data_IF_135010828819
#
_entry.id   IF_135010828819
#
_cell.length_a   1.000
_cell.length_b   1.000
_cell.length_c   1.000
_cell.angle_alpha   90.00
_cell.angle_beta   90.00
_cell.angle_gamma   90.00
#
_symmetry.space_group_name_H-M   'P 1'
#
loop_
_entity.id
_entity.type
_entity.pdbx_description
1 polymer ?
#
# COMPACT_ATOMS: atom_id res chain seq x y z
N UNK A 1 13.08 -16.77 26.10
CA UNK A 1 11.51 -16.32 25.47
C UNK A 1 11.73 -17.08 24.40
N UNK A 2 9.71 -16.87 24.08
CA UNK A 2 9.27 -18.49 22.88
C UNK A 2 9.37 -17.35 21.77
N UNK A 3 10.06 -18.12 20.68
CA UNK A 3 9.85 -17.14 19.38
C UNK A 3 8.59 -16.92 18.58
N UNK A 4 8.33 -15.80 17.31
CA UNK A 4 7.47 -15.80 16.85
C UNK A 4 7.12 -16.05 15.62
N UNK A 5 6.40 -16.65 14.94
CA UNK A 5 6.64 -17.25 13.38
C UNK A 5 5.77 -16.49 12.65
N UNK A 6 6.23 -16.08 11.57
CA UNK A 6 5.27 -15.43 10.41
C UNK A 6 4.69 -16.52 9.39
N UNK A 7 3.82 -16.18 8.37
CA UNK A 7 3.58 -17.11 7.71
C UNK A 7 3.07 -15.88 6.32
N UNK A 8 4.13 -16.12 5.18
CA UNK A 8 3.55 -14.97 3.74
C UNK A 8 3.62 -15.70 2.87
N UNK A 9 2.72 -15.76 1.71
CA UNK A 9 3.11 -15.94 0.80
C UNK A 9 4.35 -15.54 -0.25
N UNK A 10 4.17 -14.44 -0.38
CA UNK A 10 5.61 -14.01 -0.81
C UNK A 10 6.18 -12.70 -0.34
N UNK A 11 7.07 -12.07 -0.37
CA UNK A 11 7.68 -10.96 -0.03
C UNK A 11 8.78 -10.17 -0.55
N UNK A 12 9.71 -10.80 -1.74
CA UNK A 12 10.82 -10.68 -1.68
C UNK A 12 10.56 -10.87 -3.22
N UNK A 13 10.12 -11.85 -4.13
CA UNK A 13 9.64 -12.18 -5.39
C UNK A 13 8.35 -10.79 -5.97
N UNK A 14 7.88 -10.09 -5.61
CA UNK A 14 7.14 -9.25 -6.47
C UNK A 14 7.11 -8.06 -5.62
N UNK A 15 6.95 -7.11 -6.46
CA UNK A 15 6.86 -5.62 -5.66
C UNK A 15 5.36 -5.21 -5.58
N UNK A 16 5.22 -4.69 -4.87
CA UNK A 16 3.84 -4.16 -4.61
C UNK A 16 3.91 -3.60 -3.02
N UNK A 17 2.65 -2.93 -2.47
CA UNK A 17 1.72 -2.01 -1.57
C UNK A 17 2.33 -3.35 -0.33
N UNK A 18 1.47 -4.32 -0.38
CA UNK A 18 1.65 -5.67 0.39
C UNK A 18 2.86 -5.60 0.79
N UNK A 19 3.51 -6.13 -0.58
CA UNK A 19 4.96 -6.45 -0.06
C UNK A 19 5.89 -5.50 0.72
N UNK A 20 5.60 -4.13 0.21
CA UNK A 20 6.11 -3.25 1.20
C UNK A 20 6.17 -2.79 2.16
N UNK A 21 4.56 -2.91 2.72
CA UNK A 21 4.27 -2.90 4.39
C UNK A 21 4.32 -3.92 5.14
N UNK A 22 4.44 -5.51 4.48
CA UNK A 22 5.65 -6.57 5.00
C UNK A 22 6.55 -6.39 5.78
N UNK A 23 7.47 -5.92 4.70
CA UNK A 23 8.74 -5.70 4.77
C UNK A 23 9.09 -4.30 6.09
N UNK A 24 8.20 -3.40 5.87
CA UNK A 24 8.49 -2.36 7.20
C UNK A 24 7.60 -2.85 8.65
N UNK A 25 6.90 -3.72 8.64
CA UNK A 25 6.33 -4.69 10.03
C UNK A 25 7.65 -5.37 10.11
N UNK A 26 7.78 -6.09 9.56
CA UNK A 26 9.47 -6.99 9.92
C UNK A 26 10.10 -6.03 10.23
N UNK A 27 10.82 -4.82 9.91
CA UNK A 27 11.61 -3.96 10.12
C UNK A 27 11.49 -3.31 11.48
N UNK A 28 10.25 -2.99 11.48
CA UNK A 28 9.89 -2.49 12.86
C UNK A 28 10.23 -3.58 14.19
N UNK A 29 9.31 -5.12 13.28
CA UNK A 29 9.54 -6.06 14.42
C UNK A 29 11.00 -6.16 15.38
N UNK A 30 12.21 -5.87 14.22
CA UNK A 30 13.63 -6.06 14.69
C UNK A 30 14.18 -5.12 15.35
N UNK A 31 13.70 -4.04 15.75
CA UNK A 31 13.55 -2.88 16.79
C UNK A 31 13.33 -2.81 17.73
N UNK A 32 12.42 -3.71 17.90
CA UNK A 32 11.47 -4.15 19.21
C UNK A 32 12.88 -4.24 20.52
N UNK A 33 12.77 -4.12 21.71
CA UNK A 33 13.72 -4.30 22.95
C UNK A 33 13.43 -5.76 23.30
N UNK A 34 12.73 -6.40 23.02
CA UNK A 34 12.11 -7.63 23.43
C UNK A 34 12.24 -8.82 22.46
N UNK A 35 12.94 -8.14 20.99
CA UNK A 35 12.58 -9.01 20.03
C UNK A 35 13.37 -10.48 19.99
N UNK A 36 12.49 -11.48 19.61
CA UNK A 36 12.96 -12.49 19.97
C UNK A 36 13.47 -13.14 18.48
N UNK A 37 14.16 -13.87 18.07
CA UNK A 37 14.46 -14.53 16.79
C UNK A 37 13.34 -15.53 16.32
N UNK A 38 13.12 -14.69 14.84
CA UNK A 38 11.35 -15.36 14.26
C UNK A 38 12.03 -16.06 13.45
N UNK A 39 10.49 -16.77 13.05
CA UNK A 39 10.28 -17.70 11.68
C UNK A 39 9.88 -17.39 10.46
N UNK A 40 10.08 -16.96 9.37
CA UNK A 40 9.22 -16.90 8.51
C UNK A 40 9.38 -17.49 7.23
N UNK A 41 8.24 -18.59 7.32
CA UNK A 41 7.83 -19.09 6.24
C UNK A 41 7.12 -18.30 5.16
N UNK A 42 7.62 -18.60 3.84
CA UNK A 42 7.72 -17.92 2.90
C UNK A 42 7.18 -19.58 1.68
N UNK A 43 6.02 -19.13 1.04
CA UNK A 43 5.36 -20.34 -0.06
C UNK A 43 5.99 -19.81 -1.64
N UNK A 44 6.28 -18.48 -1.94
CA UNK A 44 6.33 -18.82 -3.37
C UNK A 44 7.53 -17.49 -3.52
N UNK A 45 8.31 -17.53 -2.57
CA UNK A 45 10.03 -16.43 -2.68
C UNK A 45 11.14 -18.07 -2.34
N UNK A 46 11.51 -17.73 -3.55
CA UNK A 46 13.38 -18.41 -3.90
C UNK A 46 14.05 -18.26 -2.88
N UNK A 47 15.20 -19.38 -2.33
CA UNK A 47 16.20 -18.13 -1.81
C UNK A 47 17.37 -17.49 -2.29
N UNK A 48 17.18 -17.45 -3.78
CA UNK A 48 17.78 -15.90 -4.75
C UNK A 48 17.04 -14.80 -4.27
N UNK A 49 15.82 -14.92 -4.08
CA UNK A 49 15.38 -13.36 -4.18
C UNK A 49 16.01 -12.51 -3.23
N UNK A 50 16.24 -11.21 -3.43
CA UNK A 50 16.99 -10.45 -2.45
C UNK A 50 16.30 -10.01 -1.18
N UNK A 51 16.79 -10.31 -0.03
CA UNK A 51 16.44 -10.00 1.11
C UNK A 51 17.20 -9.39 1.96
N UNK A 52 16.34 -8.43 2.34
CA UNK A 52 17.16 -7.18 3.11
C UNK A 52 17.69 -7.15 4.52
N UNK A 53 16.76 -8.39 5.16
CA UNK A 53 16.63 -9.13 6.36
C UNK A 53 17.42 -9.84 6.67
N UNK A 54 18.49 -10.35 5.87
CA UNK A 54 19.66 -11.96 5.76
C UNK A 54 20.30 -11.42 6.79
N UNK A 55 20.73 -12.45 7.92
CA UNK A 55 21.91 -12.18 8.93
C UNK A 55 20.82 -11.30 9.94
N UNK A 56 19.36 -10.98 9.98
CA UNK A 56 19.44 -9.76 11.12
C UNK A 56 18.77 -10.68 12.39
N UNK A 57 18.52 -11.77 12.55
CA UNK A 57 17.52 -12.43 13.83
C UNK A 57 16.87 -12.84 13.46
N UNK A 58 16.16 -12.85 11.98
CA UNK A 58 15.21 -13.87 11.47
C UNK A 58 15.57 -14.80 10.70
N UNK A 59 14.99 -16.50 10.96
CA UNK A 59 15.22 -17.17 10.54
C UNK A 59 14.12 -17.70 8.88
N UNK A 60 14.13 -17.40 7.76
CA UNK A 60 13.55 -17.78 6.49
C UNK A 60 13.52 -18.78 5.78
N UNK A 61 12.15 -19.54 5.82
CA UNK A 61 12.13 -21.03 5.49
C UNK A 61 11.56 -20.23 3.76
N UNK A 62 12.53 -20.77 2.60
CA UNK A 62 11.57 -20.63 1.34
C UNK A 62 10.92 -21.72 0.57
N UNK A 63 9.80 -21.46 0.46
CA UNK A 63 8.89 -22.71 -0.29
C UNK A 63 8.57 -23.28 -1.48
N UNK A 64 9.36 -22.07 -1.77
CA UNK A 64 8.83 -22.41 -3.72
C UNK A 64 9.04 -23.55 -4.45
N UNK A 65 8.50 -24.14 -4.88
CA UNK A 65 8.18 -25.29 -5.93
C UNK A 65 7.93 -24.88 -7.09
N UNK A 66 8.08 -25.86 -8.24
CA UNK A 66 7.49 -25.42 -9.41
C UNK A 66 5.98 -26.37 -9.55
N UNK A 67 6.13 -27.42 -8.43
CA UNK A 67 4.12 -27.79 -8.10
C UNK A 67 3.37 -26.76 -6.79
N UNK A 68 2.29 -25.94 -7.22
CA UNK A 68 2.06 -25.15 -6.27
C UNK A 68 1.33 -26.13 -5.07
N UNK A 69 0.86 -27.40 -5.48
CA UNK A 69 0.56 -28.44 -4.45
C UNK A 69 1.58 -29.10 -3.28
N UNK A 70 2.82 -29.20 -4.13
CA UNK A 70 3.97 -29.78 -3.47
C UNK A 70 4.40 -28.62 -2.23
N UNK A 71 4.60 -27.22 -3.21
CA UNK A 71 4.40 -26.10 -2.21
C UNK A 71 3.89 -25.77 -0.93
N UNK A 72 2.39 -26.48 -1.23
CA UNK A 72 1.56 -26.12 0.08
C UNK A 72 1.56 -27.23 1.54
N UNK A 73 2.02 -28.55 0.70
CA UNK A 73 2.62 -29.94 1.26
C UNK A 73 3.57 -29.18 2.10
N UNK A 74 4.23 -28.95 1.53
CA UNK A 74 6.06 -28.49 2.50
C UNK A 74 5.77 -27.73 3.09
N UNK A 75 5.21 -26.56 2.93
CA UNK A 75 4.76 -25.30 3.65
C UNK A 75 4.15 -26.24 5.38
N UNK A 76 2.62 -27.16 4.96
CA UNK A 76 2.72 -27.43 6.12
C UNK A 76 2.98 -28.56 6.87
N UNK A 77 4.06 -28.90 6.63
CA UNK A 77 4.76 -29.72 7.37
C UNK A 77 6.25 -29.44 8.09
N UNK A 78 6.55 -28.18 7.56
CA UNK A 78 8.04 -27.43 8.16
C UNK A 78 7.18 -26.70 9.49
N UNK A 79 6.21 -25.88 8.71
CA UNK A 79 4.99 -25.23 10.05
C UNK A 79 4.72 -25.85 10.73
N UNK A 80 4.43 -27.03 10.76
CA UNK A 80 3.78 -27.84 11.78
C UNK A 80 4.83 -28.32 13.00
N UNK A 81 6.24 -29.09 12.20
CA UNK A 81 7.19 -29.37 13.24
C UNK A 81 7.64 -28.25 13.44
N UNK A 82 7.99 -26.28 13.27
CA UNK A 82 7.87 -25.46 13.60
C UNK A 82 7.55 -25.47 15.32
N UNK A 83 5.98 -25.05 14.83
CA UNK A 83 4.92 -25.22 16.33
C UNK A 83 5.51 -26.86 17.17
N UNK A 84 5.51 -27.59 16.76
CA UNK A 84 5.90 -28.62 17.46
C UNK A 84 7.05 -28.61 18.42
N UNK A 85 8.09 -27.97 17.95
CA UNK A 85 9.52 -27.61 18.14
C UNK A 85 9.95 -26.49 19.24
N UNK A 86 9.40 -25.30 18.15
CA UNK A 86 9.54 -24.07 19.33
C UNK A 86 8.18 -23.64 20.00
N UNK A 87 7.32 -24.64 20.03
CA UNK A 87 6.03 -23.49 20.70
C UNK A 87 5.75 -22.00 21.00
N UNK A 88 5.93 -20.93 19.58
CA UNK A 88 6.20 -19.87 19.58
C UNK A 88 4.76 -19.32 20.70
N UNK A 89 5.12 -18.14 21.18
CA UNK A 89 4.42 -17.43 22.22
C UNK A 89 2.79 -16.62 20.58
N UNK A 90 3.13 -16.76 19.30
CA UNK A 90 2.31 -16.22 18.86
C UNK A 90 2.58 -16.40 17.29
N UNK A 91 1.65 -17.00 16.26
CA UNK A 91 1.57 -16.74 14.98
C UNK A 91 1.11 -15.76 13.91
N UNK A 92 1.57 -15.28 13.34
CA UNK A 92 1.16 -13.77 12.37
C UNK A 92 1.00 -14.55 11.31
N UNK A 93 -0.17 -14.80 10.62
CA UNK A 93 -0.68 -15.32 9.56
C UNK A 93 -0.98 -14.01 8.59
N UNK A 94 0.08 -13.75 7.44
CA UNK A 94 -0.17 -12.78 6.18
C UNK A 94 -0.32 -12.99 5.38
N UNK A 95 -1.35 -13.81 5.33
CA UNK A 95 -2.78 -13.71 4.31
C UNK A 95 -3.51 -14.97 4.15
N UNK A 96 -5.06 -14.47 4.05
CA UNK A 96 -6.06 -15.19 4.11
C UNK A 96 -6.21 -16.20 3.64
N UNK A 97 -5.42 -16.60 2.63
CA UNK A 97 -5.27 -17.83 2.24
C UNK A 97 -4.78 -18.96 3.17
N UNK A 98 -3.99 -18.49 3.82
CA UNK A 98 -2.96 -19.07 5.23
C UNK A 98 -3.58 -19.26 6.38
N UNK A 99 -5.05 -18.69 6.79
CA UNK A 99 -5.28 -18.72 7.68
C UNK A 99 -5.83 -20.38 7.78
N UNK A 100 -7.19 -20.54 7.00
CA UNK A 100 -7.36 -22.24 7.59
C UNK A 100 -6.24 -23.06 7.76
N UNK A 101 -5.30 -23.17 7.50
CA UNK A 101 -4.12 -23.98 7.53
C UNK A 101 -3.29 -23.52 8.99
N UNK A 102 -3.35 -21.96 9.46
CA UNK A 102 -2.81 -21.29 10.49
C UNK A 102 -4.15 -21.85 11.59
N UNK A 103 -5.19 -21.96 11.41
CA UNK A 103 -6.23 -22.30 12.41
C UNK A 103 -6.19 -23.50 12.82
N UNK A 104 -6.27 -24.66 11.83
CA UNK A 104 -6.00 -25.85 12.40
C UNK A 104 -4.96 -26.11 12.96
N UNK A 105 -3.84 -25.59 12.78
CA UNK A 105 -2.52 -26.50 13.71
C UNK A 105 -2.70 -25.10 14.89
N UNK A 106 -2.96 -24.45 14.95
CA UNK A 106 -2.70 -23.13 16.11
C UNK A 106 -3.67 -23.69 17.38
N UNK A 107 -5.27 -24.26 16.22
CA UNK A 107 -6.10 -25.08 17.82
C UNK A 107 -5.85 -25.66 17.92
N UNK A 108 -5.57 -26.73 17.78
CA UNK A 108 -4.81 -27.89 18.03
C UNK A 108 -3.78 -28.15 18.93
N UNK A 109 -2.93 -27.08 18.83
CA UNK A 109 -1.88 -27.06 19.81
C UNK A 109 -1.82 -25.91 20.85
N UNK A 110 -3.14 -25.15 21.15
CA UNK A 110 -3.53 -23.84 21.75
C UNK A 110 -2.54 -22.98 21.69
N UNK A 111 -1.81 -22.28 20.67
CA UNK A 111 -1.63 -21.69 20.15
C UNK A 111 -2.24 -20.33 19.30
N UNK A 112 -2.01 -19.22 20.08
CA UNK A 112 -2.78 -17.60 19.75
C UNK A 112 -2.45 -17.44 18.35
N UNK A 113 -3.15 -16.78 17.62
CA UNK A 113 -2.50 -16.86 16.06
C UNK A 113 -3.64 -15.17 15.59
N UNK A 114 -2.38 -14.29 14.78
CA UNK A 114 -3.27 -13.09 14.51
C UNK A 114 -3.25 -13.01 12.96
N UNK A 115 -4.19 -12.71 12.42
CA UNK A 115 -4.24 -12.93 10.64
C UNK A 115 -4.31 -11.17 10.62
N UNK A 116 -3.22 -10.89 9.25
CA UNK A 116 -2.97 -9.78 9.11
C UNK A 116 -3.93 -9.43 7.29
N UNK A 117 -4.82 -8.29 7.26
CA UNK A 117 -5.77 -8.38 6.19
C UNK A 117 -5.47 -6.67 5.97
N UNK A 118 -5.48 -6.55 4.49
CA UNK A 118 -4.59 -5.71 3.35
C UNK A 118 -6.20 -4.54 2.72
N UNK A 119 -7.21 -5.27 1.95
CA UNK A 119 -8.26 -4.53 1.38
C UNK A 119 -9.08 -5.06 0.80
N UNK A 120 -9.27 -5.57 -0.14
CA UNK A 120 -10.48 -6.01 -1.29
C UNK A 120 -10.44 -7.93 -1.14
N UNK A 121 -9.70 -8.15 -0.48
CA UNK A 121 -9.46 -9.89 -0.20
C UNK A 121 -10.38 -9.87 1.21
N UNK A 122 -10.96 -9.23 2.17
CA UNK A 122 -11.84 -9.54 3.00
C UNK A 122 -13.20 -8.63 2.79
N UNK A 123 -13.24 -7.48 1.84
CA UNK A 123 -14.40 -6.91 1.57
C UNK A 123 -15.61 -7.64 1.53
N UNK A 124 -15.39 -9.08 1.01
CA UNK A 124 -16.60 -9.48 0.20
C UNK A 124 -16.96 -10.60 1.25
N UNK A 125 -17.96 -11.78 1.53
CA UNK A 125 -17.96 -13.00 2.13
C UNK A 125 -16.89 -13.69 1.50
N UNK A 126 -16.33 -14.17 2.48
CA UNK A 126 -15.30 -15.39 2.93
C UNK A 126 -16.18 -16.54 2.17
N UNK A 127 -15.08 -17.30 1.98
CA UNK A 127 -15.48 -19.04 2.16
C UNK A 127 -15.62 -19.49 3.26
N UNK A 128 -15.95 -20.13 3.65
CA UNK A 128 -16.78 -20.43 5.12
C UNK A 128 -15.07 -20.90 6.13
N UNK A 129 -14.63 -21.56 5.79
CA UNK A 129 -13.04 -22.11 5.91
C UNK A 129 -12.41 -20.72 6.64
N UNK A 130 -12.42 -19.18 5.51
CA UNK A 130 -11.57 -18.92 5.53
C UNK A 130 -11.70 -17.94 6.80
N UNK A 131 -13.24 -17.46 6.80
CA UNK A 131 -14.59 -17.02 7.45
C UNK A 131 -14.31 -17.44 8.93
N UNK A 132 -14.45 -18.43 9.10
CA UNK A 132 -14.09 -19.55 10.39
C UNK A 132 -12.69 -18.88 10.96
N UNK A 133 -11.78 -19.07 10.42
CA UNK A 133 -10.27 -18.58 10.73
C UNK A 133 -10.20 -17.75 10.94
N UNK A 134 -10.70 -16.76 10.64
CA UNK A 134 -10.41 -15.20 10.93
C UNK A 134 -11.85 -14.93 12.22
N UNK A 135 -12.54 -15.31 12.26
CA UNK A 135 -13.44 -15.53 13.47
C UNK A 135 -12.96 -16.28 14.96
N UNK A 136 -11.55 -16.90 14.66
CA UNK A 136 -11.34 -17.83 15.56
C UNK A 136 -10.12 -16.92 15.73
N UNK A 137 -9.22 -16.40 15.38
CA UNK A 137 -8.26 -15.74 15.37
C UNK A 137 -8.10 -14.79 16.83
N UNK A 138 -7.06 -14.84 17.01
CA UNK A 138 -7.23 -14.02 18.66
C UNK A 138 -6.90 -12.36 18.37
N UNK A 139 -6.49 -12.37 17.40
CA UNK A 139 -6.46 -10.56 17.03
C UNK A 139 -6.59 -10.43 15.34
N UNK A 140 -6.68 -9.60 14.85
CA UNK A 140 -6.76 -9.54 13.69
C UNK A 140 -6.23 -7.86 13.33
N UNK A 141 -5.14 -7.96 12.19
CA UNK A 141 -4.67 -6.64 11.87
C UNK A 141 -5.13 -6.51 10.37
N UNK A 142 -5.50 -5.30 10.41
CA UNK A 142 -5.62 -4.13 9.09
C UNK A 142 -5.44 -2.94 9.35
N UNK A 143 -5.02 -2.99 7.55
CA UNK A 143 -4.61 -1.59 7.80
C UNK A 143 -5.27 0.19 7.34
N UNK A 144 -7.00 -0.26 7.65
CA UNK A 144 -7.22 0.78 7.49
C UNK A 144 -8.70 0.77 8.42
N UNK A 145 -9.72 1.59 8.86
CA UNK A 145 -10.53 1.61 9.15
C UNK A 145 -11.66 1.13 8.38
N UNK A 146 -11.42 1.29 7.25
CA UNK A 146 -12.76 1.11 5.82
C UNK A 146 -12.63 -0.38 5.66
N UNK A 147 -11.57 -0.87 5.52
CA UNK A 147 -10.84 -2.43 5.64
C UNK A 147 -11.70 -3.10 6.50
N UNK A 148 -11.98 -2.77 8.11
CA UNK A 148 -12.16 -3.21 9.30
C UNK A 148 -13.69 -3.68 8.86
N UNK A 149 -14.06 -2.21 8.67
CA UNK A 149 -15.53 -1.91 8.57
C UNK A 149 -16.51 -3.09 7.60
N UNK A 150 -15.97 -3.10 6.76
CA UNK A 150 -16.19 -4.07 5.47
C UNK A 150 -16.25 -5.21 5.66
N UNK A 151 -15.12 -5.64 6.06
CA UNK A 151 -15.05 -6.92 6.81
C UNK A 151 -15.68 -7.55 7.97
N UNK A 152 -15.65 -6.64 8.79
CA UNK A 152 -16.71 -7.09 9.59
C UNK A 152 -17.97 -7.49 9.39
N UNK A 153 -18.70 -6.09 8.70
CA UNK A 153 -19.87 -6.39 8.12
C UNK A 153 -20.08 -7.91 7.40
N UNK A 154 -19.25 -8.02 6.56
CA UNK A 154 -19.39 -9.13 5.40
C UNK A 154 -19.17 -10.46 6.16
N UNK A 155 -18.03 -10.45 6.61
CA UNK A 155 -17.85 -11.69 7.75
C UNK A 155 -17.96 -11.86 8.85
N UNK A 156 -19.29 -11.35 9.70
CA UNK A 156 -19.89 -10.97 10.77
C UNK A 156 -18.40 -11.48 12.24
N UNK A 157 -17.25 -10.50 11.93
CA UNK A 157 -16.61 -10.29 12.33
C UNK A 157 -16.60 -9.05 13.47
N UNK A 158 -16.13 -9.78 15.24
CA UNK A 158 -16.26 -8.63 15.98
C UNK A 158 -15.57 -7.61 16.16
N UNK A 159 -15.34 -6.43 15.86
CA UNK A 159 -14.50 -4.77 15.69
C UNK A 159 -13.93 -5.07 16.46
N UNK A 160 -14.21 -5.40 17.91
CA UNK A 160 -13.46 -5.12 19.10
C UNK A 160 -11.91 -6.59 18.79
N UNK A 161 -11.85 -7.72 17.90
CA UNK A 161 -10.41 -8.03 17.24
C UNK A 161 -9.81 -7.40 16.73
N UNK A 162 -10.17 -6.53 16.17
CA UNK A 162 -9.50 -5.95 15.05
C UNK A 162 -8.95 -4.93 15.63
N UNK A 163 -7.54 -4.56 15.02
CA UNK A 163 -6.70 -3.75 15.18
C UNK A 163 -6.08 -3.30 14.02
N UNK A 164 -5.78 -1.61 14.09
CA UNK A 164 -5.50 -1.02 12.71
C UNK A 164 -3.82 -1.23 13.46
N UNK A 165 -3.32 -1.39 12.03
CA UNK A 165 -1.88 -1.07 11.70
C UNK A 165 -1.73 -0.98 10.25
N UNK A 166 -1.71 0.85 10.06
CA UNK A 166 -1.74 0.93 8.85
C UNK A 166 0.06 1.12 7.93
N UNK A 167 -0.08 1.44 6.80
CA UNK A 167 1.32 0.98 6.13
C UNK A 167 1.48 2.95 6.87
N UNK A 168 2.84 2.69 6.65
CA UNK A 168 3.83 3.81 7.00
C UNK A 168 4.57 4.34 5.44
N UNK A 169 5.20 5.17 5.48
CA UNK A 169 6.31 5.76 4.31
C UNK A 169 7.98 5.35 4.82
N UNK A 170 8.62 5.46 3.85
CA UNK A 170 10.32 5.52 4.17
C UNK A 170 10.67 7.04 4.15
N UNK A 171 10.76 7.29 5.09
CA UNK A 171 11.04 8.94 5.34
C UNK A 171 12.25 9.32 4.96
N UNK A 172 13.56 8.24 4.97
CA UNK A 172 14.46 8.77 4.28
C UNK A 172 14.16 8.53 2.70
N UNK A 173 13.38 7.54 2.10
CA UNK A 173 13.88 7.49 0.56
C UNK A 173 12.58 8.44 0.09
N UNK A 174 11.61 8.72 0.60
CA UNK A 174 10.62 10.16 0.65
C UNK A 174 10.62 10.87 1.21
N UNK A 175 11.42 12.39 0.52
CA UNK A 175 11.72 13.57 1.60
C UNK A 175 11.70 14.82 1.01
N UNK A 176 11.50 15.72 1.40
CA UNK A 176 11.68 17.10 0.73
C UNK A 176 12.78 17.36 -0.32
N UNK A 177 12.98 18.15 -1.33
CA UNK A 177 14.05 18.07 -2.02
C UNK A 177 13.56 19.07 -3.58
N UNK A 178 14.88 19.25 -3.78
CA UNK A 178 14.54 20.43 -5.58
C UNK A 178 13.74 19.48 -6.73
N UNK A 179 13.02 20.05 -7.73
CA UNK A 179 12.69 19.35 -8.54
C UNK A 179 14.24 19.14 -9.40
N UNK A 180 13.81 17.89 -9.87
CA UNK A 180 15.06 17.23 -11.04
C UNK A 180 15.14 17.72 -12.44
N UNK A 181 16.33 18.59 -12.41
CA UNK A 181 16.26 19.05 -14.01
C UNK A 181 16.27 18.37 -14.98
N UNK A 182 17.15 17.24 -15.34
CA UNK A 182 16.61 15.91 -15.71
C UNK A 182 15.24 15.60 -15.72
N UNK A 183 14.52 15.66 -14.93
CA UNK A 183 12.98 14.96 -15.20
C UNK A 183 12.87 16.15 -16.06
N UNK A 184 12.81 17.63 -15.61
CA UNK A 184 12.23 18.74 -16.21
C UNK A 184 12.49 19.04 -17.60
N UNK A 185 14.15 18.66 -18.29
CA UNK A 185 13.88 18.37 -19.37
C UNK A 185 13.41 16.98 -20.11
N UNK A 186 13.33 16.06 -19.60
CA UNK A 186 12.96 14.88 -20.23
C UNK A 186 11.53 14.82 -20.15
N UNK A 187 10.64 15.47 -19.52
CA UNK A 187 9.12 15.79 -19.77
C UNK A 187 8.47 16.90 -20.56
N UNK A 188 9.85 17.44 -20.61
CA UNK A 188 8.76 18.90 -21.15
C UNK A 188 8.31 19.70 -20.15
N UNK A 189 8.46 20.10 -18.85
CA UNK A 189 7.70 20.77 -17.63
C UNK A 189 8.44 21.95 -17.14
N UNK A 190 9.62 22.34 -17.81
CA UNK A 190 10.24 24.16 -17.43
C UNK A 190 9.14 24.82 -16.55
N UNK A 191 8.03 24.87 -17.89
CA UNK A 191 6.64 26.30 -17.53
C UNK A 191 5.60 25.31 -17.08
N UNK A 192 5.37 24.37 -17.11
CA UNK A 192 4.03 23.73 -16.60
C UNK A 192 3.65 23.16 -15.38
N UNK A 193 2.87 23.54 -14.97
CA UNK A 193 2.14 22.68 -13.74
C UNK A 193 2.09 21.39 -13.93
N UNK A 194 2.85 19.97 -12.92
CA UNK A 194 2.62 18.82 -13.06
C UNK A 194 1.74 18.40 -12.45
N UNK A 195 0.81 17.78 -12.43
CA UNK A 195 -0.61 16.53 -12.22
C UNK A 195 0.84 15.03 -12.01
N UNK A 196 0.32 13.85 -11.21
CA UNK A 196 1.23 13.04 -11.10
C UNK A 196 0.31 12.24 -10.84
N UNK A 197 0.27 11.03 -11.71
CA UNK A 197 -0.58 9.84 -10.59
C UNK A 197 0.69 8.58 -11.17
N UNK A 198 0.48 7.29 -9.89
CA UNK A 198 1.81 6.14 -9.78
C UNK A 198 0.59 5.31 -9.38
N UNK A 199 0.62 4.58 -10.69
CA UNK A 199 -0.24 3.53 -10.47
C UNK A 199 -0.39 1.98 -11.99
N UNK A 200 -0.39 1.08 -11.05
CA UNK A 200 -1.00 0.24 -12.15
C UNK A 200 -1.49 0.21 -13.00
N UNK A 201 -1.60 0.24 -14.55
CA UNK A 201 -2.45 0.44 -15.61
C UNK A 201 -3.29 -1.28 -16.39
N UNK A 202 -3.53 -1.57 -15.01
CA UNK A 202 -4.23 -3.00 -15.59
C UNK A 202 -5.59 -2.88 -15.76
N UNK A 203 -6.14 -3.63 -16.95
CA UNK A 203 -7.95 -3.42 -16.78
C UNK A 203 -8.57 -3.63 -16.15
N UNK A 204 -8.23 -4.53 -15.26
CA UNK A 204 -9.11 -4.74 -13.85
C UNK A 204 -8.78 -4.06 -12.38
N UNK A 205 -7.98 -2.84 -13.19
CA UNK A 205 -7.57 -1.64 -12.03
C UNK A 205 -8.21 -0.41 -12.68
N UNK A 206 -9.14 -0.18 -13.06
CA UNK A 206 -9.63 0.88 -14.02
C UNK A 206 -10.37 2.02 -12.60
N UNK A 207 -10.87 0.97 -11.27
CA UNK A 207 -10.47 1.98 -9.69
C UNK A 207 -9.85 3.04 -9.51
N UNK A 208 -8.29 3.12 -9.73
CA UNK A 208 -7.14 4.11 -9.88
C UNK A 208 -7.60 4.94 -10.37
N UNK A 209 -8.74 5.26 -11.32
CA UNK A 209 -9.22 6.81 -11.60
C UNK A 209 -8.14 7.74 -12.56
N UNK A 210 -7.39 7.06 -13.42
CA UNK A 210 -6.40 7.23 -14.29
C UNK A 210 -7.34 8.33 -15.26
N UNK A 211 -8.35 7.32 -15.39
CA UNK A 211 -9.42 8.18 -17.16
C UNK A 211 -10.25 9.30 -16.38
N UNK A 212 -10.20 9.08 -14.91
CA UNK A 212 -11.17 10.18 -14.14
C UNK A 212 -10.49 11.52 -13.88
N UNK A 213 -8.98 11.38 -13.72
CA UNK A 213 -7.93 12.46 -14.23
C UNK A 213 -7.90 12.98 -15.84
N UNK A 214 -7.77 12.28 -16.80
CA UNK A 214 -7.62 12.56 -18.07
C UNK A 214 -9.09 13.03 -18.07
N UNK A 215 -10.29 12.82 -18.20
CA UNK A 215 -11.43 13.55 -18.04
C UNK A 215 -11.62 15.24 -17.43
N UNK A 216 -10.96 15.54 -16.72
CA UNK A 216 -10.62 16.44 -15.72
C UNK A 216 -9.76 17.95 -16.20
N UNK A 217 -8.56 16.63 -17.36
CA UNK A 217 -7.70 17.88 -17.81
C UNK A 217 -8.68 19.15 -18.62
N UNK A 218 -9.49 19.14 -19.96
CA UNK A 218 -10.10 20.31 -20.58
C UNK A 218 -10.66 21.11 -19.39
N UNK A 219 -11.26 21.07 -18.47
CA UNK A 219 -11.59 21.78 -17.79
C UNK A 219 -10.63 22.23 -16.72
N UNK A 220 -9.11 21.41 -16.42
CA UNK A 220 -8.19 22.65 -16.00
C UNK A 220 -7.52 22.96 -16.92
N UNK A 221 -7.54 23.02 -18.09
CA UNK A 221 -6.69 23.38 -19.14
C UNK A 221 -7.08 25.19 -19.45
N UNK A 222 -8.60 25.02 -19.08
CA UNK A 222 -9.29 26.57 -19.46
C UNK A 222 -8.32 27.38 -18.75
N UNK A 223 -7.75 26.97 -17.47
CA UNK A 223 -7.25 28.03 -16.54
C UNK A 223 -5.62 27.58 -16.32
N UNK A 224 -5.01 26.54 -16.91
CA UNK A 224 -3.16 26.01 -16.65
C UNK A 224 -3.55 25.57 -17.69
N UNK A 225 -3.23 26.46 -19.33
CA UNK A 225 -2.80 25.75 -20.41
C UNK A 225 -1.80 24.65 -20.56
N UNK A 226 -0.62 25.34 -20.12
CA UNK A 226 0.40 24.47 -19.53
C UNK A 226 0.56 23.19 -18.96
N UNK A 227 -0.76 22.80 -18.31
CA UNK A 227 -0.51 21.56 -17.62
C UNK A 227 -0.29 20.38 -17.79
N UNK A 228 0.65 19.52 -17.40
CA UNK A 228 1.15 18.20 -17.55
C UNK A 228 0.52 17.44 -16.66
N UNK A 229 0.30 15.99 -17.60
CA UNK A 229 0.00 14.99 -16.50
C UNK A 229 0.70 13.54 -16.83
N UNK A 230 1.54 13.14 -15.70
CA UNK A 230 2.37 12.62 -16.15
C UNK A 230 2.08 11.19 -15.03
N UNK A 231 1.72 10.09 -15.83
CA UNK A 231 1.41 9.21 -15.29
C UNK A 231 2.61 7.65 -15.34
N UNK A 232 2.67 7.37 -14.58
CA UNK A 232 3.71 6.19 -13.85
C UNK A 232 3.31 4.91 -13.93
N UNK A 233 3.74 3.97 -14.65
CA UNK A 233 3.16 2.62 -14.58
C UNK A 233 3.14 2.11 -15.98
N UNK A 234 2.62 0.44 -15.82
CA UNK A 234 2.42 0.26 -16.74
C UNK A 234 1.34 -1.29 -16.47
N UNK A 235 0.55 -1.86 -17.67
CA UNK A 235 -0.29 -2.53 -17.89
C UNK A 235 -0.62 -2.46 -19.43
N UNK A 236 -2.16 -3.55 -19.64
CA UNK A 236 -2.66 -3.82 -20.47
C UNK A 236 -4.07 -2.37 -20.61
N UNK A 237 -4.47 -1.72 -19.86
CA UNK A 237 -5.42 -0.48 -20.08
C UNK A 237 -4.67 0.54 -20.55
N UNK A 238 -3.08 0.81 -20.63
CA UNK A 238 -2.33 1.99 -21.29
C UNK A 238 -3.12 2.55 -22.98
N UNK A 239 -3.29 1.38 -23.24
CA UNK A 239 -4.28 1.64 -25.10
C UNK A 239 -5.43 2.06 -24.79
N UNK A 240 -6.28 1.81 -24.15
CA UNK A 240 -7.57 2.75 -24.23
C UNK A 240 -7.23 4.10 -23.14
N UNK A 241 -6.37 4.14 -22.27
CA UNK A 241 -5.83 5.49 -21.93
C UNK A 241 -5.74 6.69 -23.21
N UNK A 242 -4.90 5.88 -23.98
CA UNK A 242 -4.10 6.61 -24.96
C UNK A 242 -4.72 7.01 -25.98
N UNK A 243 -6.07 6.07 -26.51
CA UNK A 243 -8.02 6.38 -27.27
C UNK A 243 -8.31 7.66 -26.27
N UNK A 244 -8.37 7.89 -25.08
CA UNK A 244 -9.16 8.50 -24.03
C UNK A 244 -8.51 9.72 -24.62
N UNK A 245 -7.46 10.17 -24.45
CA UNK A 245 -6.57 11.01 -24.12
C UNK A 245 -6.78 11.96 -26.43
N UNK A 246 -6.95 11.16 -26.83
CA UNK A 246 -7.21 11.46 -28.05
C UNK A 246 -8.83 12.27 -28.50
N UNK A 247 -9.07 11.16 -28.04
CA UNK A 247 -10.98 11.57 -28.06
C UNK A 247 -11.07 12.91 -27.23
N UNK A 248 -10.57 13.18 -26.52
CA UNK A 248 -10.54 14.15 -25.77
C UNK A 248 -9.67 15.56 -26.23
N UNK A 249 -8.69 15.57 -26.88
CA UNK A 249 -7.89 16.85 -28.07
C UNK A 249 -6.89 16.66 -26.23
N UNK A 250 -6.67 15.96 -25.40
CA UNK A 250 -5.39 15.98 -24.77
C UNK A 250 -4.37 15.23 -24.67
N UNK A 251 -4.23 14.95 -25.79
CA UNK A 251 -2.32 13.91 -26.06
C UNK A 251 -1.42 14.39 -25.53
N UNK A 252 -1.40 15.94 -26.09
CA UNK A 252 0.03 16.45 -25.68
C UNK A 252 0.31 16.93 -24.25
N UNK A 253 -0.77 16.98 -23.35
CA UNK A 253 -0.75 16.70 -21.95
C UNK A 253 -0.55 16.05 -21.25
N UNK A 254 -0.90 14.82 -21.56
CA UNK A 254 -0.66 13.07 -20.73
C UNK A 254 0.52 12.63 -21.16
N UNK A 255 1.62 12.76 -20.61
CA UNK A 255 2.92 11.42 -20.81
C UNK A 255 2.62 10.55 -19.56
N UNK A 256 3.19 9.38 -20.56
CA UNK A 256 2.87 8.09 -20.16
C UNK A 256 4.61 7.82 -19.66
N UNK A 257 4.81 7.44 -18.65
CA UNK A 257 6.24 7.62 -18.52
C UNK A 257 6.73 6.04 -18.65
N UNK A 258 5.69 5.25 -18.66
CA UNK A 258 5.77 3.92 -17.90
C UNK A 258 6.34 3.38 -16.70
N UNK A 259 6.94 2.29 -16.66
CA UNK A 259 7.86 1.84 -15.30
C UNK A 259 8.92 2.40 -14.60
N UNK A 260 8.87 3.13 -13.42
CA UNK A 260 9.97 4.01 -12.82
C UNK A 260 10.46 3.26 -11.43
N UNK A 261 11.60 2.71 -11.75
CA UNK A 261 11.76 2.17 -10.53
C UNK A 261 12.40 3.00 -9.53
N UNK A 262 11.60 1.80 -7.97
CA UNK A 262 11.41 2.39 -7.09
C UNK A 262 12.27 3.97 -6.14
N UNK A 263 13.93 3.49 -6.79
CA UNK A 263 14.61 4.21 -6.48
C UNK A 263 14.56 5.78 -7.20
N UNK A 264 14.26 5.82 -8.20
CA UNK A 264 14.22 6.74 -9.22
C UNK A 264 12.53 7.71 -8.64
N UNK A 265 11.27 7.08 -7.88
CA UNK A 265 10.07 7.50 -7.52
C UNK A 265 10.53 8.77 -6.49
N UNK A 266 11.20 9.09 -5.77
CA UNK A 266 11.47 10.73 -4.74
C UNK A 266 11.18 11.57 -5.87
N UNK A 267 11.97 11.31 -7.09
CA UNK A 267 12.31 13.00 -8.16
C UNK A 267 10.77 12.71 -8.57
N UNK A 268 10.12 11.43 -8.66
CA UNK A 268 9.30 11.72 -9.64
C UNK A 268 8.22 12.78 -9.31
N UNK A 269 7.96 12.29 -7.74
CA UNK A 269 7.04 12.76 -6.76
C UNK A 269 7.44 14.53 -6.70
N UNK A 270 8.81 14.92 -6.60
CA UNK A 270 9.17 15.98 -6.50
C UNK A 270 9.17 16.72 -7.71
N UNK A 271 8.88 16.57 -8.51
CA UNK A 271 8.71 17.02 -10.19
C UNK A 271 6.86 17.50 -10.25
N UNK A 272 6.37 16.72 -9.43
CA UNK A 272 4.51 17.37 -9.45
C UNK A 272 4.52 18.71 -8.54
N UNK A 273 3.30 19.07 -8.79
CA UNK A 273 2.50 20.18 -7.90
C UNK A 273 1.72 19.81 -7.10
N UNK A 274 0.66 18.43 -7.74
CA UNK A 274 -0.25 17.49 -7.20
C UNK A 274 -0.19 16.00 -7.53
N UNK A 275 -0.39 15.32 -6.40
CA UNK A 275 -0.95 14.07 -6.91
C UNK A 275 -1.99 13.88 -7.26
N UNK A 276 -2.64 12.51 -8.18
CA UNK A 276 -3.99 13.15 -8.36
C UNK A 276 -4.38 11.53 -9.02
N UNK A 277 -5.14 10.55 -7.72
CA UNK A 277 -5.34 9.17 -7.99
C UNK A 277 -6.68 9.25 -7.16
N UNK A 278 -8.06 9.40 -8.18
CA UNK A 278 -9.15 9.77 -7.27
C UNK A 278 -9.64 7.84 -7.32
N UNK A 279 -9.08 7.05 -6.66
CA UNK A 279 -9.58 5.76 -6.80
C UNK A 279 -10.19 5.17 -5.79
N UNK A 280 -10.13 3.80 -5.47
CA UNK A 280 -10.98 3.50 -4.44
C UNK A 280 -9.90 2.12 -3.91
N UNK A 281 -9.61 2.33 -2.90
CA UNK A 281 -8.46 1.80 -1.85
C UNK A 281 -8.50 0.91 -1.00
N UNK A 282 -7.80 -0.12 -0.54
CA UNK A 282 -7.58 -0.34 1.20
C UNK A 282 -6.82 0.82 1.61
N UNK A 283 -6.14 1.31 1.29
CA UNK A 283 -4.84 2.73 2.27
C UNK A 283 -4.52 3.48 0.88
N UNK A 284 -3.84 3.15 0.43
CA UNK A 284 -3.04 3.87 -0.63
C UNK A 284 -1.73 4.27 -0.40
N UNK A 285 -0.51 3.64 0.14
CA UNK A 285 0.52 3.65 0.46
C UNK A 285 1.24 5.42 -0.50
N UNK A 286 1.14 5.61 -1.51
CA UNK A 286 1.39 6.26 -2.80
C UNK A 286 1.20 7.44 -2.39
N UNK A 287 -0.14 8.16 -1.71
CA UNK A 287 -0.31 9.15 -0.97
C UNK A 287 0.42 9.67 0.17
N UNK A 288 0.88 8.61 0.82
CA UNK A 288 2.27 8.99 1.82
C UNK A 288 3.40 9.89 1.38
N UNK A 289 3.59 8.53 0.46
CA UNK A 289 5.02 8.96 -0.87
C UNK A 289 5.35 10.23 -0.96
N UNK A 290 3.73 10.92 -1.71
CA UNK A 290 3.64 11.98 -2.32
C UNK A 290 3.80 13.03 -0.92
N UNK A 291 3.14 13.37 0.06
CA UNK A 291 2.88 13.50 1.11
C UNK A 291 4.15 13.91 1.61
N UNK A 292 4.90 12.70 2.01
CA UNK A 292 6.16 12.94 2.89
C UNK A 292 7.36 13.48 1.80
N UNK A 293 7.33 13.58 0.48
CA UNK A 293 7.92 14.46 -0.85
C UNK A 293 7.63 16.17 -0.75
N UNK A 294 6.52 16.22 0.09
CA UNK A 294 5.77 17.68 0.21
C UNK A 294 5.05 18.17 -1.22
N UNK A 295 4.53 16.72 -1.59
CA UNK A 295 3.54 17.10 -3.00
C UNK A 295 2.00 17.04 -2.05
N UNK A 296 1.01 18.33 -2.17
CA UNK A 296 -0.46 17.93 -1.96
C UNK A 296 -0.96 16.77 -3.08
N UNK A 297 -1.85 15.87 -1.97
CA UNK A 297 -2.78 14.86 -2.93
C UNK A 297 -4.39 14.98 -3.22
N UNK A 298 -4.91 14.02 -4.28
CA UNK A 298 -6.34 14.13 -4.15
C UNK A 298 -6.49 12.67 -4.50
N UNK A 299 -7.59 12.11 -3.43
CA UNK A 299 -8.05 11.18 -2.93
C UNK A 299 -9.21 10.70 -3.83
N UNK A 300 -10.00 9.44 -3.21
CA UNK A 300 -11.15 8.85 -3.65
C UNK A 300 -12.15 9.57 -1.97
N UNK A 301 -13.13 9.40 -2.01
CA UNK A 301 -13.63 9.87 -0.55
C UNK A 301 -14.32 8.56 0.33
N UNK A 302 -14.88 7.34 -0.47
CA UNK A 302 -15.46 6.60 0.14
C UNK A 302 -14.78 5.53 -0.15
N UNK A 303 -13.62 5.24 0.62
CA UNK A 303 -12.32 4.05 0.23
C UNK A 303 -11.42 4.22 1.75
N UNK A 304 -10.21 3.26 1.59
CA UNK A 304 -9.41 3.74 3.00
C UNK A 304 -8.37 4.69 2.35
N UNK A 305 -8.13 5.52 1.64
CA UNK A 305 -7.41 6.72 1.55
C UNK A 305 -7.96 7.97 2.90
N UNK A 306 -9.29 7.51 3.48
CA UNK A 306 -9.33 8.69 4.47
C UNK A 306 -8.08 7.86 5.62
N UNK A 307 -7.60 7.52 5.85
CA UNK A 307 -6.51 7.17 6.49
C UNK A 307 -4.99 8.36 6.26
N UNK A 308 -4.70 7.61 4.81
CA UNK A 308 -3.66 8.39 4.88
C UNK A 308 -3.83 10.24 4.89
N UNK A 309 -5.10 10.21 4.16
CA UNK A 309 -5.43 11.56 4.16
C UNK A 309 -5.81 12.52 5.60
N UNK A 310 -6.64 11.78 6.50
CA UNK A 310 -6.59 11.77 8.20
C UNK A 310 -7.82 12.93 8.25
N UNK A 311 -9.21 11.98 7.49
CA UNK A 311 -10.37 12.26 7.15
C UNK A 311 -10.39 13.41 5.98
N UNK A 312 -9.33 14.46 5.24
CA UNK A 312 -9.00 15.08 4.44
C UNK A 312 -8.77 16.26 5.13
N UNK A 313 -8.19 16.25 6.19
CA UNK A 313 -7.19 17.23 7.19
C UNK A 313 -5.83 17.61 6.11
N UNK A 314 -5.11 17.02 5.69
CA UNK A 314 -4.29 16.66 5.04
C UNK A 314 -4.14 16.54 3.41
N UNK A 315 -5.48 16.31 2.79
CA UNK A 315 -5.26 16.23 1.20
C UNK A 315 -6.88 16.58 1.02
N UNK A 316 -7.35 16.29 -0.18
CA UNK A 316 -8.52 16.64 -0.71
C UNK A 316 -8.97 15.72 -1.33
N UNK A 317 -10.19 14.95 -0.57
CA UNK A 317 -11.12 13.98 -1.06
C UNK A 317 -11.92 13.95 -2.40
N UNK A 318 -12.49 13.39 -3.14
CA UNK A 318 -13.70 13.55 -3.56
C UNK A 318 -14.30 12.52 -4.62
N UNK A 319 -15.47 12.09 -4.89
CA UNK A 319 -16.52 11.59 -5.09
C UNK A 319 -15.74 10.41 -5.96
N UNK A 320 -15.97 9.34 -6.14
CA UNK A 320 -15.92 8.17 -6.55
C UNK A 320 -16.17 8.55 -8.32
N UNK A 321 -15.04 8.77 -9.38
CA UNK A 321 -15.32 8.59 -10.53
C UNK A 321 -15.95 9.79 -10.81
N UNK A 322 -15.48 11.35 -10.11
CA UNK A 322 -16.44 12.74 -11.01
C UNK A 322 -14.76 13.33 -11.29
N UNK A 323 -15.00 14.10 -12.27
CA UNK A 323 -14.07 14.49 -12.86
C UNK A 323 -14.00 15.84 -12.54
N UNK A 324 -15.43 16.49 -12.28
CA UNK A 324 -15.61 17.59 -12.32
C UNK A 324 -15.00 18.02 -11.03
N UNK A 325 -15.28 16.93 -10.11
CA UNK A 325 -14.72 17.25 -8.61
C UNK A 325 -12.86 17.51 -8.76
N UNK A 326 -12.54 16.37 -9.65
CA UNK A 326 -11.00 16.13 -9.73
C UNK A 326 -10.40 17.31 -9.98
N UNK A 327 -11.73 18.29 -11.43
CA UNK A 327 -10.85 19.16 -11.91
C UNK A 327 -11.01 20.57 -10.63
N UNK A 328 -11.96 20.51 -9.84
CA UNK A 328 -12.12 21.41 -8.81
C UNK A 328 -10.98 21.68 -7.84
N UNK A 329 -10.95 20.11 -7.76
CA UNK A 329 -9.70 19.32 -6.30
C UNK A 329 -8.64 20.18 -7.06
N UNK A 330 -8.02 20.40 -8.42
CA UNK A 330 -6.47 20.57 -8.93
C UNK A 330 -6.74 22.11 -8.83
N UNK A 331 -7.84 22.52 -9.27
CA UNK A 331 -7.76 24.56 -9.50
C UNK A 331 -7.58 24.81 -7.89
N UNK A 332 -7.69 24.21 -6.96
CA UNK A 332 -7.45 24.63 -5.68
C UNK A 332 -6.38 24.56 -4.83
N UNK A 333 -5.67 23.45 -6.12
CA UNK A 333 -4.33 22.99 -5.15
C UNK A 333 -3.09 24.04 -6.09
N UNK A 334 -3.53 24.19 -7.16
CA UNK A 334 -2.29 24.95 -8.38
C UNK A 334 -1.95 25.88 -8.03
N UNK A 335 -2.81 27.29 -7.63
CA UNK A 335 -2.12 28.61 -6.91
C UNK A 335 -1.48 27.86 -5.73
N UNK A 336 -1.36 27.00 -4.71
CA UNK A 336 -0.28 26.56 -3.79
C UNK A 336 -0.34 27.39 -2.40
N UNK A 337 -2.01 27.78 -2.15
CA UNK A 337 -2.49 29.05 -1.09
C UNK A 337 -3.03 28.36 -0.40
N UNK A 338 -3.24 27.41 -0.31
CA UNK A 338 -3.71 26.39 0.70
C UNK A 338 -2.80 25.62 1.79
N UNK A 339 -2.99 25.53 3.12
CA UNK A 339 -2.02 25.31 4.17
C UNK A 339 -1.27 23.65 3.95
N UNK A 340 -2.63 23.16 3.11
CA UNK A 340 -1.73 21.50 2.59
C UNK A 340 -1.13 21.45 1.31
N UNK A 341 -1.10 22.61 0.91
CA UNK A 341 0.41 22.91 -0.22
C UNK A 341 1.75 23.46 0.20
N UNK A 342 1.81 23.48 1.66
CA UNK A 342 3.08 23.81 2.25
C UNK A 342 3.74 22.60 2.57
N UNK A 343 5.14 22.39 1.55
CA UNK A 343 5.50 20.77 1.91
C UNK A 343 6.32 20.26 3.35
N UNK A 344 6.44 21.24 4.08
CA UNK A 344 7.41 21.05 5.55
C UNK A 344 6.25 20.65 6.31
N UNK A 345 4.96 21.59 6.20
CA UNK A 345 3.63 21.02 7.15
C UNK A 345 3.30 20.16 6.77
N UNK A 346 2.71 19.55 5.15
CA UNK A 346 2.37 18.45 4.76
C UNK A 346 2.92 17.59 5.14
N UNK A 347 4.44 17.25 5.20
CA UNK A 347 5.73 16.13 5.11
C UNK A 347 5.54 15.85 7.00
N UNK A 348 5.54 16.73 7.64
CA UNK A 348 5.38 17.05 9.36
C UNK A 348 4.11 16.24 9.83
N UNK A 349 3.07 16.63 9.04
CA UNK A 349 1.70 15.84 9.29
C UNK A 349 1.84 14.30 9.19
N UNK A 350 2.21 14.17 8.17
CA UNK A 350 2.29 12.42 7.21
C UNK A 350 3.49 12.24 8.14
N UNK A 351 4.01 11.89 9.14
CA UNK A 351 5.49 11.31 9.36
C UNK A 351 5.06 11.20 10.91
N UNK A 352 4.55 12.13 11.54
CA UNK A 352 4.02 12.24 12.59
C UNK A 352 2.80 11.11 12.95
N UNK A 353 2.08 10.86 11.51
CA UNK A 353 1.05 9.68 12.07
C UNK A 353 1.76 8.47 11.41
N UNK A 354 2.24 8.59 10.34
CA UNK A 354 2.89 7.42 9.77
C UNK A 354 4.11 7.22 9.49
N UNK A 355 4.94 7.78 9.74
CA UNK A 355 6.37 7.62 10.01
C UNK A 355 6.40 6.48 11.08
N UNK A 356 8.07 5.84 10.44
CA UNK A 356 8.55 4.43 10.69
C UNK A 356 8.45 4.34 12.58
N UNK A 357 8.68 4.87 13.53
CA UNK A 357 9.01 5.73 14.72
C UNK A 357 6.97 5.64 15.44
N UNK A 358 6.40 5.74 14.36
CA UNK A 358 4.86 5.21 14.75
C UNK A 358 4.24 3.89 14.80
N UNK A 359 4.76 3.25 13.63
CA UNK A 359 4.42 1.59 13.11
C UNK A 359 5.25 0.87 14.52
N UNK A 360 6.52 1.38 14.53
CA UNK A 360 7.14 0.88 15.78
C UNK A 360 6.43 0.87 17.20
N UNK A 361 6.30 1.57 17.58
CA UNK A 361 5.01 1.66 18.96
C UNK A 361 3.48 0.89 18.67
N UNK A 362 3.16 1.67 17.76
CA UNK A 362 1.76 0.81 17.51
C UNK A 362 2.48 -1.00 17.74
N UNK A 363 3.13 -1.40 17.09
CA UNK A 363 3.77 -3.00 17.17
C UNK A 363 3.85 -3.19 18.17
N UNK A 364 4.55 -2.38 19.23
CA UNK A 364 4.82 -2.62 20.72
C UNK A 364 3.64 -2.85 21.18
N UNK A 365 2.72 -2.46 20.88
CA UNK A 365 1.52 -2.32 21.77
C UNK A 365 0.53 -3.46 21.19
N UNK A 366 0.75 -4.46 20.34
CA UNK A 366 0.15 -5.05 19.24
C UNK A 366 1.08 -6.57 19.98
N UNK A 367 1.68 -6.59 20.18
CA UNK A 367 2.69 -8.13 19.99
C UNK A 367 2.80 -7.99 21.49
#
# INVERSE_FOLDING_TARGET
>A
MMPHIFLFLEIFSQEGGIQSYIKDVLQAYLTLPDCEAAEVFLLRDAPDCPNPFKNQGITFHYLKNNSATLGRIQLALKFLVSLLRKRPQRVFCGHINLAPLTRLYCQALDIPYTVLTYGNEVWEPLPNSQKQALQAAASIWTISRYTRDLMCEANAIDAKKVAILPCVVDEEKFNLGEKSLTLIKKYDTENAKVLLTVARLWSGDIHKGVDVTIRALPTILETYPEVKYLVIGRGDDRPRLEALTKQLGVDKQVIFAGFVPTEELADHYRLADAYVMPSREGFGIVYLEAMACGIPVISGDEDGSAEPLQDGLVGWRVPYRDAEKVAQACLEILPGQDQRCHPQWLRQQTLTKFGKKTLRAKLEQLI
#
